data_IF_768926267346
#
_entry.id   IF_768926267346
#
_cell.length_a   1.000
_cell.length_b   1.000
_cell.length_c   1.000
_cell.angle_alpha   90.00
_cell.angle_beta   90.00
_cell.angle_gamma   90.00
#
_symmetry.space_group_name_H-M   'P 1'
#
loop_
_entity.id
_entity.type
_entity.pdbx_description
1 polymer ?
#
# COMPACT_ATOMS: atom_id res chain seq x y z
N UNK A 1 10.60 -21.22 14.05
CA UNK A 1 10.05 -19.62 14.06
C UNK A 1 9.56 -19.50 12.69
N UNK A 2 8.85 -18.80 12.42
CA UNK A 2 7.96 -18.61 11.60
C UNK A 2 8.33 -17.97 10.35
N UNK A 3 8.55 -17.32 9.08
CA UNK A 3 9.05 -16.74 7.87
C UNK A 3 8.12 -15.27 7.90
N UNK A 4 7.01 -15.21 8.24
CA UNK A 4 5.92 -14.27 8.13
C UNK A 4 6.41 -13.27 9.56
N UNK A 5 6.28 -13.93 10.74
CA UNK A 5 6.08 -13.34 12.08
C UNK A 5 7.39 -12.95 12.31
N UNK A 6 9.07 -13.48 11.47
CA UNK A 6 10.21 -12.53 11.68
C UNK A 6 10.10 -11.49 10.55
N UNK A 7 9.44 -11.16 9.51
CA UNK A 7 8.91 -10.10 8.54
C UNK A 7 8.23 -9.24 9.30
N UNK A 8 7.07 -9.78 9.75
CA UNK A 8 5.95 -8.96 11.02
C UNK A 8 6.80 -8.04 12.04
N UNK A 9 8.17 -8.62 12.61
CA UNK A 9 8.73 -7.97 13.85
C UNK A 9 9.39 -6.80 12.81
N UNK A 10 10.00 -7.36 12.45
CA UNK A 10 11.39 -6.64 11.40
C UNK A 10 10.49 -4.96 10.92
N UNK A 11 9.14 -5.31 10.33
CA UNK A 11 8.05 -3.71 10.50
C UNK A 11 7.75 -3.70 11.61
N UNK A 12 7.57 -4.10 12.49
CA UNK A 12 7.21 -3.17 13.70
C UNK A 12 8.49 -2.28 14.01
N UNK A 13 9.96 -2.87 13.94
CA UNK A 13 10.93 -1.71 14.18
C UNK A 13 11.40 -1.07 13.50
N UNK A 14 10.82 -1.46 11.65
CA UNK A 14 10.73 -0.11 11.04
C UNK A 14 9.41 1.05 11.58
N UNK A 15 8.72 0.30 11.71
CA UNK A 15 7.56 1.25 12.32
C UNK A 15 7.89 2.32 13.24
N UNK A 16 8.65 1.90 14.36
CA UNK A 16 8.85 2.47 15.44
C UNK A 16 9.87 3.37 15.27
N UNK A 17 10.80 3.37 14.25
CA UNK A 17 11.95 3.95 13.57
C UNK A 17 11.31 5.04 12.47
N UNK A 18 10.40 5.14 12.13
CA UNK A 18 9.68 5.94 10.64
C UNK A 18 9.14 7.14 11.79
N UNK A 19 8.24 6.57 12.96
CA UNK A 19 7.30 7.46 13.99
C UNK A 19 8.36 7.91 14.72
N UNK A 20 9.95 7.61 15.10
CA UNK A 20 10.24 8.76 15.56
C UNK A 20 10.38 8.16 17.64
N UNK A 21 9.91 7.17 17.58
CA UNK A 21 9.37 6.49 18.60
C UNK A 21 10.70 6.04 19.55
N UNK A 22 10.67 6.69 20.86
CA UNK A 22 12.17 6.34 21.99
C UNK A 22 11.82 5.11 22.88
N UNK A 23 12.26 4.35 23.33
CA UNK A 23 12.48 3.15 23.59
C UNK A 23 11.15 2.99 25.15
N UNK A 24 10.54 3.93 25.94
CA UNK A 24 10.20 3.80 26.80
C UNK A 24 8.39 4.09 26.37
N UNK A 25 8.40 5.10 25.39
CA UNK A 25 6.92 5.53 24.62
C UNK A 25 6.38 4.23 23.84
N UNK A 26 7.94 3.27 23.21
CA UNK A 26 7.36 2.09 22.53
C UNK A 26 6.71 0.94 23.25
N UNK A 27 7.51 0.75 24.48
CA UNK A 27 7.38 -0.27 25.44
C UNK A 27 6.18 0.14 25.82
N UNK A 28 5.58 1.34 26.12
CA UNK A 28 4.25 1.79 26.38
C UNK A 28 3.18 1.60 25.57
N UNK A 29 3.41 1.52 24.17
CA UNK A 29 2.33 1.60 23.09
C UNK A 29 2.49 0.05 23.13
N UNK A 30 3.42 -1.09 23.49
CA UNK A 30 3.52 -2.07 23.39
C UNK A 30 2.41 -2.77 24.52
N UNK A 31 2.48 -2.33 25.73
CA UNK A 31 1.94 -3.27 27.11
C UNK A 31 0.68 -2.22 26.86
N UNK A 32 0.41 -1.18 26.39
CA UNK A 32 -0.83 -0.56 25.86
C UNK A 32 -2.47 -1.42 24.58
N UNK A 33 -1.38 -2.38 23.73
CA UNK A 33 -1.71 -2.60 22.77
C UNK A 33 -2.14 -4.16 23.28
N UNK A 34 -1.58 -4.90 24.21
CA UNK A 34 -1.44 -6.27 24.45
C UNK A 34 -0.90 -6.62 25.68
N UNK A 35 -0.35 -5.53 26.80
CA UNK A 35 -0.08 -6.15 27.55
C UNK A 35 1.35 -6.34 27.81
N UNK A 36 2.07 -6.66 26.83
CA UNK A 36 3.54 -7.06 27.07
C UNK A 36 4.36 -5.85 26.78
N UNK A 37 5.27 -5.74 27.15
CA UNK A 37 6.79 -5.40 27.04
C UNK A 37 7.50 -5.54 26.18
N UNK A 38 7.70 -6.31 25.44
CA UNK A 38 8.17 -7.23 24.06
C UNK A 38 7.64 -7.47 23.24
N UNK A 39 7.72 -7.74 21.82
CA UNK A 39 7.07 -8.58 20.75
C UNK A 39 7.48 -9.68 20.68
N UNK A 40 8.83 -9.81 21.54
CA UNK A 40 9.46 -11.70 21.84
C UNK A 40 7.81 -12.23 22.00
N UNK A 41 7.30 -11.78 23.45
CA UNK A 41 6.40 -12.52 24.03
C UNK A 41 5.34 -12.42 23.59
N UNK A 42 5.19 -12.03 22.50
CA UNK A 42 3.48 -11.54 21.52
C UNK A 42 3.09 -13.44 20.67
N UNK A 43 1.99 -13.55 20.61
CA UNK A 43 1.83 -14.33 19.37
C UNK A 43 1.33 -13.72 17.96
N UNK A 44 0.90 -14.29 17.04
CA UNK A 44 0.96 -13.71 16.02
C UNK A 44 -0.56 -12.52 15.85
N UNK A 45 -1.22 -12.87 16.48
CA UNK A 45 -2.55 -11.60 16.79
C UNK A 45 -2.49 -10.82 17.43
N UNK A 46 -1.51 -10.89 18.47
CA UNK A 46 -0.74 -9.24 19.47
C UNK A 46 0.01 -8.78 18.23
N UNK A 47 1.15 -9.21 17.58
CA UNK A 47 2.10 -8.85 16.51
C UNK A 47 1.01 -8.00 15.47
N UNK A 48 -0.18 -8.65 15.06
CA UNK A 48 -1.07 -7.66 13.90
C UNK A 48 -1.42 -6.44 14.72
N UNK A 49 -2.22 -6.89 15.38
CA UNK A 49 -2.46 -5.79 16.38
C UNK A 49 -1.21 -4.78 16.91
N UNK A 50 -0.21 -5.05 16.87
CA UNK A 50 0.83 -3.79 16.77
C UNK A 50 0.97 -2.86 15.90
N UNK A 51 1.23 -4.01 14.78
CA UNK A 51 1.10 -3.65 13.22
C UNK A 51 0.14 -2.36 12.90
N UNK A 52 -1.42 -2.84 13.45
CA UNK A 52 -2.52 -1.70 12.70
C UNK A 52 -2.23 -0.91 13.66
N UNK A 53 -1.60 -0.82 14.86
CA UNK A 53 -1.39 0.38 15.50
C UNK A 53 -0.90 1.19 14.94
N UNK A 54 0.78 0.70 14.78
CA UNK A 54 1.32 1.16 14.26
C UNK A 54 1.35 2.70 13.06
N UNK A 55 0.61 1.57 11.65
CA UNK A 55 0.04 1.99 10.89
C UNK A 55 -0.88 3.35 11.21
N UNK A 56 -1.85 2.82 12.15
CA UNK A 56 -2.72 4.18 12.73
C UNK A 56 -2.06 4.99 13.29
N UNK A 57 -0.83 4.83 13.69
CA UNK A 57 0.11 6.56 13.97
C UNK A 57 0.77 6.97 13.05
N UNK A 58 0.68 6.54 12.01
CA UNK A 58 1.01 6.90 10.80
C UNK A 58 2.37 5.93 10.05
N UNK A 59 2.89 5.12 10.17
CA UNK A 59 3.52 3.85 9.93
C UNK A 59 3.47 3.75 8.75
N UNK A 60 4.25 3.84 7.72
CA UNK A 60 3.63 2.91 6.32
C UNK A 60 4.82 2.35 6.14
N UNK A 61 4.55 0.82 6.05
CA UNK A 61 5.09 -0.32 5.64
C UNK A 61 4.98 -0.69 4.12
N UNK A 62 5.69 -0.05 3.09
CA UNK A 62 5.72 -0.26 1.50
C UNK A 62 6.81 -1.76 1.76
N UNK A 63 6.42 -2.35 1.05
CA UNK A 63 7.30 -3.61 0.64
C UNK A 63 8.21 -2.81 -0.74
N UNK A 64 9.93 -3.45 -0.30
CA UNK A 64 11.03 -2.96 -0.89
C UNK A 64 10.43 -3.50 -2.22
N UNK A 65 10.60 -2.86 -3.86
CA UNK A 65 10.46 -2.85 -4.66
C UNK A 65 11.73 -3.85 -5.02
N UNK A 66 10.89 -5.02 -5.75
CA UNK A 66 12.64 -5.55 -6.53
C UNK A 66 12.65 -4.60 -7.59
N UNK A 67 13.94 -4.34 -7.79
CA UNK A 67 14.03 -3.42 -9.49
C UNK A 67 13.96 -4.37 -10.66
N UNK A 68 13.13 -3.85 -11.22
CA UNK A 68 12.78 -4.33 -12.38
C UNK A 68 14.00 -4.27 -13.39
N UNK A 69 13.72 -5.28 -14.13
CA UNK A 69 14.99 -5.24 -15.40
C UNK A 69 14.86 -3.89 -16.08
N UNK A 70 15.88 -3.06 -16.62
CA UNK A 70 16.26 -1.61 -17.03
C UNK A 70 15.12 -1.37 -18.08
N UNK A 71 14.91 -2.39 -19.01
CA UNK A 71 13.56 -1.74 -20.29
C UNK A 71 12.10 -1.98 -19.47
N UNK A 72 11.90 -2.07 -18.41
CA UNK A 72 10.69 -2.11 -17.56
C UNK A 72 10.49 -1.09 -16.87
N UNK A 73 11.93 -0.57 -16.13
CA UNK A 73 11.33 0.49 -15.05
C UNK A 73 10.59 2.07 -15.55
N UNK A 74 10.26 2.16 -17.06
CA UNK A 74 10.09 3.76 -17.28
C UNK A 74 8.44 3.17 -17.46
N UNK A 75 8.13 1.88 -17.26
CA UNK A 75 6.77 1.41 -17.42
C UNK A 75 5.72 1.59 -16.07
N UNK A 76 6.79 0.60 -15.53
CA UNK A 76 6.50 0.81 -13.91
C UNK A 76 6.67 2.39 -13.11
N UNK A 77 7.54 3.08 -13.52
CA UNK A 77 7.52 4.71 -12.88
C UNK A 77 6.03 5.17 -13.35
N UNK A 78 5.83 4.77 -14.94
CA UNK A 78 4.27 5.62 -15.12
C UNK A 78 3.36 5.01 -14.35
N UNK A 79 3.17 3.54 -14.17
CA UNK A 79 2.03 3.09 -13.10
C UNK A 79 1.87 4.17 -11.79
N UNK A 80 2.79 4.06 -11.28
CA UNK A 80 3.73 4.38 -9.89
C UNK A 80 3.00 5.94 -10.18
N UNK A 81 2.94 6.99 -11.21
CA UNK A 81 2.61 8.45 -11.49
C UNK A 81 1.19 7.83 -11.24
N UNK A 82 0.52 7.28 -12.30
CA UNK A 82 -0.83 7.07 -12.26
C UNK A 82 -2.03 6.61 -11.22
N UNK A 83 -1.24 5.91 -10.12
CA UNK A 83 -1.52 5.63 -9.16
C UNK A 83 -1.81 6.25 -7.99
N UNK A 84 -1.03 7.77 -8.06
CA UNK A 84 -0.70 8.82 -7.18
C UNK A 84 -0.88 8.29 -5.65
N UNK A 85 -1.77 8.63 -4.59
CA UNK A 85 -1.31 8.21 -3.90
C UNK A 85 -2.15 6.69 -3.42
N UNK A 86 -2.29 6.01 -4.04
CA UNK A 86 -3.05 4.76 -4.14
C UNK A 86 -1.70 3.70 -4.03
N UNK A 87 -1.92 2.41 -3.28
CA UNK A 87 -1.04 1.18 -3.13
C UNK A 87 -1.01 0.57 -4.41
N UNK A 88 0.13 0.11 -4.60
CA UNK A 88 0.87 -0.83 -5.38
C UNK A 88 -0.54 -1.93 -5.32
N UNK A 89 -0.90 -2.57 -4.64
CA UNK A 89 -1.76 -3.44 -4.30
C UNK A 89 -2.90 -2.79 -5.89
N UNK A 90 -3.53 -1.82 -5.69
CA UNK A 90 -4.47 -1.84 -6.29
C UNK A 90 -3.74 -1.99 -8.08
N UNK A 91 -2.79 -2.04 -8.21
CA UNK A 91 -2.59 -1.91 -9.85
C UNK A 91 -2.80 -3.20 -10.06
N UNK A 92 -1.94 -3.96 -9.05
CA UNK A 92 -1.55 -5.32 -9.09
C UNK A 92 -3.19 -6.44 -9.07
N UNK A 93 -4.57 -5.25 -8.68
CA UNK A 93 -5.86 -5.86 -8.91
C UNK A 93 -6.44 -5.70 -10.10
N UNK A 94 -5.88 -4.48 -10.78
CA UNK A 94 -6.33 -4.04 -12.57
C UNK A 94 -5.46 -5.37 -13.12
N UNK A 95 -4.13 -5.42 -12.60
CA UNK A 95 -3.39 -6.83 -13.71
C UNK A 95 -4.39 -8.20 -13.61
N UNK A 96 -4.26 -8.98 -12.30
CA UNK A 96 -5.47 -9.98 -11.92
C UNK A 96 -6.53 -9.24 -12.84
N UNK A 97 -7.26 -8.74 -12.82
CA UNK A 97 -8.66 -8.63 -13.50
C UNK A 97 -8.54 -8.57 -15.03
N UNK A 98 -7.61 -8.26 -15.41
CA UNK A 98 -7.43 -7.78 -16.94
C UNK A 98 -6.42 -9.38 -17.58
N UNK A 99 -5.67 -9.81 -16.57
CA UNK A 99 -4.85 -11.40 -17.07
C UNK A 99 -5.15 -12.55 -16.58
N UNK A 100 -5.80 -12.22 -15.61
CA UNK A 100 -6.55 -13.93 -14.61
C UNK A 100 -5.05 -14.41 -14.20
N UNK A 101 -4.98 -15.59 -14.22
CA UNK A 101 -4.21 -17.24 -13.93
C UNK A 101 -2.53 -16.41 -15.03
N UNK A 102 -2.79 -15.54 -15.34
CA UNK A 102 -1.41 -14.80 -16.17
C UNK A 102 -1.14 -14.21 -15.86
N UNK A 103 -1.90 -13.17 -14.86
CA UNK A 103 -1.16 -11.85 -13.74
C UNK A 103 -0.09 -12.66 -13.06
N UNK A 104 1.18 -11.74 -13.17
CA UNK A 104 2.05 -11.87 -12.12
C UNK A 104 1.52 -11.24 -10.86
N UNK A 105 1.89 -11.72 -9.84
CA UNK A 105 1.43 -11.20 -8.21
C UNK A 105 2.34 -10.06 -7.68
N UNK A 106 3.05 -9.62 -8.72
CA UNK A 106 4.07 -8.23 -8.27
C UNK A 106 4.38 -7.63 -10.07
N UNK A 107 3.84 -6.28 -10.20
CA UNK A 107 4.50 -5.43 -11.18
C UNK A 107 5.58 -5.57 -11.69
N UNK A 108 6.79 -6.00 -11.00
CA UNK A 108 7.98 -5.62 -11.15
C UNK A 108 8.45 -6.93 -12.27
N UNK A 109 7.37 -8.04 -12.03
CA UNK A 109 7.34 -9.50 -12.87
C UNK A 109 6.55 -9.42 -14.39
N UNK A 110 5.14 -8.72 -14.45
CA UNK A 110 4.78 -8.22 -15.30
C UNK A 110 5.72 -8.09 -16.67
N UNK A 111 5.01 -8.67 -17.83
CA UNK A 111 5.96 -8.27 -18.99
C UNK A 111 5.30 -6.82 -19.12
N UNK A 112 6.02 -6.38 -20.42
CA UNK A 112 6.06 -4.77 -21.13
C UNK A 112 4.40 -4.72 -21.58
N UNK A 113 4.29 -5.82 -22.06
CA UNK A 113 2.55 -5.75 -22.67
C UNK A 113 1.56 -5.64 -21.08
N UNK A 114 2.40 -6.48 -20.14
CA UNK A 114 0.96 -6.52 -19.22
C UNK A 114 1.00 -4.56 -18.37
N UNK A 115 2.06 -4.07 -18.03
CA UNK A 115 2.39 -3.09 -18.09
C UNK A 115 1.37 -1.88 -18.63
N UNK A 116 1.67 -2.01 -19.71
CA UNK A 116 1.30 -0.93 -20.75
C UNK A 116 -0.60 -1.10 -20.89
N UNK A 117 -1.04 -2.37 -20.34
CA UNK A 117 -2.25 -2.32 -20.23
C UNK A 117 -2.90 -2.02 -18.88
N UNK A 118 -2.20 -2.28 -17.70
CA UNK A 118 -2.30 -1.74 -16.51
C UNK A 118 -2.11 0.00 -16.59
N UNK A 119 -1.69 0.97 -17.31
CA UNK A 119 -1.47 1.89 -17.61
C UNK A 119 -2.51 2.57 -18.41
N UNK A 120 -2.71 1.71 -19.84
CA UNK A 120 -3.80 2.22 -20.26
C UNK A 120 -5.63 1.99 -19.41
N UNK A 121 -5.49 1.07 -18.45
CA UNK A 121 -6.34 1.16 -17.63
C UNK A 121 -6.61 2.32 -16.56
N UNK A 122 -5.63 2.88 -15.99
CA UNK A 122 -5.34 3.43 -14.88
C UNK A 122 -5.55 4.90 -15.90
N UNK A 123 -5.21 5.21 -17.06
CA UNK A 123 -5.43 6.81 -17.33
C UNK A 123 -6.43 6.61 -17.99
N UNK A 124 -7.48 5.83 -17.94
CA UNK A 124 -8.73 5.92 -18.65
C UNK A 124 -9.88 5.97 -17.17
N UNK A 125 -8.66 5.17 -16.14
CA UNK A 125 -10.04 5.48 -14.76
C UNK A 125 -10.12 6.79 -14.29
N UNK A 126 -8.67 7.61 -14.22
CA UNK A 126 -8.30 8.72 -13.98
C UNK A 126 -9.57 9.86 -14.78
N UNK A 127 -9.33 9.61 -16.06
CA UNK A 127 -9.71 10.67 -16.60
C UNK A 127 -11.30 10.70 -16.67
N UNK A 128 -11.93 9.40 -16.61
CA UNK A 128 -13.56 9.36 -16.08
C UNK A 128 -13.52 10.07 -14.66
N UNK A 129 -12.47 9.84 -13.96
CA UNK A 129 -12.92 10.54 -12.28
C UNK A 129 -12.97 12.11 -12.73
N UNK A 130 -11.92 12.56 -13.54
CA UNK A 130 -11.54 13.75 -13.62
C UNK A 130 -12.98 14.49 -14.06
N UNK A 131 -13.46 14.24 -15.17
CA UNK A 131 -15.30 14.04 -15.27
C UNK A 131 -15.90 14.36 -14.52
N UNK A 132 -16.08 13.36 -13.98
CA UNK A 132 -17.16 13.48 -12.94
C UNK A 132 -16.97 14.31 -11.43
N UNK A 133 -15.65 14.34 -11.26
CA UNK A 133 -15.57 15.64 -10.21
C UNK A 133 -15.88 16.81 -11.03
N UNK A 134 -15.42 17.29 -12.22
CA UNK A 134 -16.22 18.79 -13.24
C UNK A 134 -17.54 18.82 -13.39
N UNK A 135 -17.99 17.15 -13.47
CA UNK A 135 -19.91 17.65 -13.44
C UNK A 135 -20.38 18.23 -12.23
N UNK A 136 -19.48 17.33 -10.71
CA UNK A 136 -20.38 17.60 -9.63
C UNK A 136 -20.06 18.74 -9.23
N UNK A 137 -19.21 19.83 -9.54
CA UNK A 137 -18.50 21.29 -9.41
C UNK A 137 -19.37 22.37 -10.24
N UNK A 138 -20.03 21.65 -10.97
CA UNK A 138 -21.10 22.70 -12.21
C UNK A 138 -22.31 22.67 -11.80
N UNK A 139 -23.26 21.73 -11.08
CA UNK A 139 -24.40 22.03 -10.24
C UNK A 139 -24.55 22.99 -9.97
N UNK A 140 -25.42 23.99 -10.38
CA UNK A 140 -25.60 25.32 -9.48
C UNK A 140 -26.82 25.02 -8.64
N UNK A 141 -27.06 25.39 -7.68
CA UNK A 141 -28.46 25.55 -6.52
C UNK A 141 -29.48 26.48 -7.35
N UNK A 142 -30.16 25.40 -7.05
CA UNK A 142 -31.90 25.57 -7.93
C UNK A 142 -32.63 24.99 -6.96
N UNK A 143 -32.71 26.20 -5.46
CA UNK A 143 -33.67 25.94 -4.77
C UNK A 143 -34.09 27.83 -4.87
N UNK A 144 -34.97 27.99 -5.57
CA UNK A 144 -35.65 28.79 -5.13
C UNK A 144 -37.10 28.88 -5.68
N UNK A 145 -38.45 28.41 -5.41
CA UNK A 145 -39.91 28.38 -5.63
C UNK A 145 -40.45 27.63 -4.31
#
# INVERSE_FOLDING_TARGET
>A
MNAERKNAIAKIHIGKKQLGMEEDAYREMLRNATGKGSVADMDDDEVKKVLARLRRNGARFHRKHLTAAEGKKPLIDKVFALLGDRTPAYAEGILKQMHGDLAPERLEWATPEQLRAVISALANNNARREKTKAKTDVAPNAADK
#
